data_IF_754626126949
#
_entry.id   IF_754626126949
#
_cell.length_a   1.000
_cell.length_b   1.000
_cell.length_c   1.000
_cell.angle_alpha   90.00
_cell.angle_beta   90.00
_cell.angle_gamma   90.00
#
_symmetry.space_group_name_H-M   'P 1'
#
loop_
_entity.id
_entity.type
_entity.pdbx_description
1 polymer ?
#
# COMPACT_ATOMS: atom_id res chain seq x y z
N UNK A 1 -40.01 -29.84 20.32
CA UNK A 1 -39.39 -30.35 20.98
C UNK A 1 -38.33 -30.38 20.36
N UNK A 2 -38.50 -30.66 20.20
CA UNK A 2 -37.75 -31.33 20.10
C UNK A 2 -37.20 -30.47 20.14
N UNK A 3 -37.41 -30.43 19.51
CA UNK A 3 -36.98 -30.76 19.49
C UNK A 3 -36.20 -30.48 19.66
N UNK A 4 -36.91 -30.28 19.53
CA UNK A 4 -35.96 -30.51 19.88
C UNK A 4 -35.89 -30.90 19.53
N UNK A 5 -36.37 -30.82 19.70
CA UNK A 5 -35.44 -31.57 20.03
C UNK A 5 -35.52 -31.68 19.88
N UNK A 6 -35.74 -31.21 19.34
CA UNK A 6 -35.10 -31.92 19.62
C UNK A 6 -35.08 -31.85 19.42
N UNK A 7 -35.54 -31.31 19.20
CA UNK A 7 -34.94 -32.28 18.98
C UNK A 7 -34.29 -32.11 18.89
N UNK A 8 -34.94 -31.42 18.63
CA UNK A 8 -34.60 -31.82 19.05
C UNK A 8 -34.15 -32.14 18.59
N UNK A 9 -34.88 -31.27 18.98
CA UNK A 9 -33.94 -31.37 18.59
C UNK A 9 -32.90 -31.76 18.02
N UNK A 10 -32.12 -31.89 17.21
CA UNK A 10 -30.87 -32.13 16.87
C UNK A 10 -30.28 -31.29 15.37
N UNK A 11 -31.25 -31.15 14.72
CA UNK A 11 -30.99 -30.15 13.58
C UNK A 11 -30.79 -28.88 13.88
N UNK A 12 -30.89 -28.18 14.81
CA UNK A 12 -29.92 -27.16 15.92
C UNK A 12 -28.69 -27.22 16.12
N UNK A 13 -28.38 -28.37 16.70
CA UNK A 13 -26.95 -28.56 16.91
C UNK A 13 -26.22 -28.32 15.47
N UNK A 14 -26.51 -29.17 14.33
CA UNK A 14 -25.79 -28.39 13.28
C UNK A 14 -25.56 -27.10 12.80
N UNK A 15 -26.80 -26.27 13.00
CA UNK A 15 -26.82 -24.77 12.39
C UNK A 15 -25.49 -24.03 13.58
N UNK A 16 -25.89 -24.91 15.16
CA UNK A 16 -24.55 -23.92 15.40
C UNK A 16 -23.11 -24.33 15.24
N UNK A 17 -22.80 -25.49 14.74
CA UNK A 17 -22.10 -25.57 14.55
C UNK A 17 -21.39 -24.95 13.28
N UNK A 18 -22.20 -24.68 11.93
CA UNK A 18 -21.99 -23.99 11.22
C UNK A 18 -21.78 -22.54 11.25
N UNK A 19 -22.79 -21.90 12.11
CA UNK A 19 -22.06 -20.36 12.89
C UNK A 19 -20.73 -20.39 13.18
N UNK A 20 -20.67 -20.90 14.49
CA UNK A 20 -18.79 -21.22 14.78
C UNK A 20 -18.01 -21.40 13.96
N UNK A 21 -17.75 -21.96 12.74
CA UNK A 21 -16.89 -22.05 11.80
C UNK A 21 -16.75 -20.91 11.34
N UNK A 22 -18.37 -19.90 10.82
CA UNK A 22 -18.12 -18.61 9.99
C UNK A 22 -17.59 -17.62 10.62
N UNK A 23 -17.66 -17.58 11.95
CA UNK A 23 -17.33 -16.65 12.86
C UNK A 23 -15.99 -16.70 13.45
N UNK A 24 -15.02 -18.18 12.97
CA UNK A 24 -13.75 -18.08 13.07
C UNK A 24 -13.05 -17.68 11.77
N UNK A 25 -13.68 -18.05 10.81
CA UNK A 25 -12.90 -17.57 9.53
C UNK A 25 -13.08 -15.58 9.24
N UNK A 26 -14.03 -15.19 9.70
CA UNK A 26 -14.53 -13.70 10.12
C UNK A 26 -13.15 -13.54 10.61
N UNK A 27 -12.81 -13.52 12.11
CA UNK A 27 -11.70 -13.77 12.67
C UNK A 27 -10.47 -13.02 12.22
N UNK A 28 -10.30 -14.15 11.26
CA UNK A 28 -8.85 -14.22 10.57
C UNK A 28 -8.53 -13.69 9.05
N UNK A 29 -9.93 -13.53 8.82
CA UNK A 29 -9.36 -11.95 7.97
C UNK A 29 -9.42 -10.66 8.48
N UNK A 30 -10.21 -10.63 9.66
CA UNK A 30 -9.37 -9.18 10.47
C UNK A 30 -8.36 -9.19 10.99
N UNK A 31 -7.81 -10.34 11.12
CA UNK A 31 -6.29 -10.27 11.78
C UNK A 31 -4.95 -10.15 10.33
N UNK A 32 -5.88 -10.76 9.46
CA UNK A 32 -5.14 -10.52 8.49
C UNK A 32 -4.53 -8.77 7.52
N UNK A 33 -5.99 -8.49 7.93
CA UNK A 33 -5.99 -6.53 7.36
C UNK A 33 -5.14 -6.25 8.09
N UNK A 34 -5.35 -6.01 9.67
CA UNK A 34 -3.95 -5.53 11.12
C UNK A 34 -2.82 -6.09 9.91
N UNK A 35 -2.51 -6.77 10.06
CA UNK A 35 -0.83 -6.83 8.93
C UNK A 35 -0.53 -6.65 7.88
N UNK A 36 -1.74 -6.57 7.04
CA UNK A 36 -1.53 -5.58 5.74
C UNK A 36 -1.29 -3.78 6.18
N UNK A 37 -1.38 -3.35 7.32
CA UNK A 37 -1.63 -1.87 7.80
C UNK A 37 -0.26 -1.68 8.31
N UNK A 38 0.58 -2.99 9.19
CA UNK A 38 1.61 -2.91 9.87
C UNK A 38 2.67 -3.18 7.99
N UNK A 39 2.83 -3.74 7.25
CA UNK A 39 3.85 -3.76 6.17
C UNK A 39 3.48 -2.08 5.57
N UNK A 40 2.39 -1.58 5.32
CA UNK A 40 2.51 -0.44 4.62
C UNK A 40 3.31 0.28 4.89
N UNK A 41 3.77 0.62 5.92
CA UNK A 41 5.14 1.68 6.47
C UNK A 41 6.38 1.39 5.32
N UNK A 42 6.69 0.22 5.81
CA UNK A 42 8.01 -0.18 5.08
C UNK A 42 7.83 -0.08 4.10
N UNK A 43 6.38 -0.10 2.92
CA UNK A 43 6.26 -0.71 1.97
C UNK A 43 6.78 0.89 0.81
N UNK A 44 6.54 2.10 2.01
CA UNK A 44 6.75 3.31 1.48
C UNK A 44 7.63 4.05 1.06
N UNK A 45 8.65 3.06 2.25
CA UNK A 45 10.20 3.69 2.20
C UNK A 45 10.56 2.85 0.98
N UNK A 46 10.17 1.93 0.81
CA UNK A 46 10.77 0.96 0.08
C UNK A 46 10.05 0.97 -1.66
N UNK A 47 9.27 1.49 -1.47
CA UNK A 47 8.92 2.51 -2.80
C UNK A 47 9.19 3.74 -3.17
N UNK A 48 9.53 4.51 -2.41
CA UNK A 48 10.44 6.07 -2.53
C UNK A 48 11.47 5.66 -3.06
N UNK A 49 12.37 4.63 -2.75
CA UNK A 49 13.75 4.38 -3.09
C UNK A 49 13.62 3.93 -4.66
N UNK A 50 12.61 2.80 -4.96
CA UNK A 50 12.49 2.39 -6.11
C UNK A 50 11.95 3.56 -7.11
N UNK A 51 11.20 4.11 -7.00
CA UNK A 51 10.58 5.67 -7.85
C UNK A 51 11.47 6.42 -7.90
N UNK A 52 12.78 6.87 -6.93
CA UNK A 52 13.69 7.59 -7.20
C UNK A 52 14.89 6.84 -8.26
N UNK A 53 15.24 5.50 -8.04
CA UNK A 53 15.62 4.84 -9.12
C UNK A 53 15.35 5.14 -10.50
N UNK A 54 13.83 4.88 -10.38
CA UNK A 54 12.91 4.83 -11.74
C UNK A 54 12.82 6.72 -12.39
N UNK A 55 12.98 7.60 -11.93
CA UNK A 55 13.22 8.81 -12.08
C UNK A 55 14.43 9.25 -12.70
N UNK A 56 15.63 8.46 -12.20
CA UNK A 56 17.07 8.12 -12.90
C UNK A 56 16.99 8.04 -14.05
N UNK A 57 16.37 6.52 -14.18
CA UNK A 57 16.47 5.76 -15.66
C UNK A 57 15.26 6.42 -16.49
N UNK A 58 14.47 7.09 -16.10
CA UNK A 58 13.24 8.08 -16.90
C UNK A 58 14.13 9.34 -17.55
N UNK A 59 15.17 9.59 -16.77
CA UNK A 59 15.91 11.06 -17.17
C UNK A 59 16.85 10.71 -18.12
N UNK A 60 17.52 9.00 -17.69
CA UNK A 60 18.91 8.76 -19.03
C UNK A 60 17.66 8.49 -20.32
N UNK A 61 16.68 8.00 -20.10
CA UNK A 61 15.96 7.16 -21.04
C UNK A 61 15.38 8.49 -22.23
N UNK A 62 15.10 9.69 -22.06
CA UNK A 62 14.66 10.92 -22.16
C UNK A 62 15.21 11.81 -22.38
N UNK A 63 16.29 11.79 -23.33
CA UNK A 63 17.86 13.07 -23.49
C UNK A 63 17.25 14.11 -24.07
N UNK A 64 15.91 13.92 -24.47
CA UNK A 64 15.33 15.11 -25.76
C UNK A 64 13.97 16.46 -24.52
N UNK A 65 14.12 15.88 -23.33
CA UNK A 65 13.54 16.93 -22.16
C UNK A 65 13.58 17.88 -22.11
N UNK A 66 13.04 19.00 -22.19
CA UNK A 66 13.40 20.38 -22.34
C UNK A 66 14.17 20.73 -20.65
N UNK A 67 14.53 21.53 -20.79
CA UNK A 67 15.58 22.32 -20.01
C UNK A 67 14.54 22.64 -18.36
N UNK A 68 13.51 23.04 -18.78
CA UNK A 68 12.68 23.40 -17.75
C UNK A 68 12.12 22.48 -16.79
N UNK A 69 12.08 21.08 -17.85
CA UNK A 69 11.68 19.62 -17.39
C UNK A 69 12.59 19.43 -16.67
N UNK A 70 13.58 19.27 -16.89
CA UNK A 70 14.72 18.52 -16.34
C UNK A 70 15.14 19.39 -15.23
N UNK A 71 14.93 20.84 -14.91
CA UNK A 71 14.84 21.32 -13.47
C UNK A 71 14.01 21.14 -12.88
N UNK A 72 12.45 21.19 -13.43
CA UNK A 72 11.63 21.00 -12.29
C UNK A 72 11.18 19.34 -11.65
N UNK A 73 11.58 18.44 -12.46
CA UNK A 73 12.63 17.01 -11.98
C UNK A 73 13.47 16.91 -10.67
N UNK A 74 14.39 17.84 -11.24
CA UNK A 74 15.51 17.70 -10.15
C UNK A 74 14.86 17.94 -9.03
N UNK A 75 14.26 19.31 -9.19
CA UNK A 75 13.73 19.96 -7.69
C UNK A 75 12.92 18.93 -7.32
N UNK A 76 11.62 18.34 -7.69
CA UNK A 76 10.88 17.46 -7.34
C UNK A 76 11.99 16.33 -6.90
N UNK A 77 12.89 15.94 -6.94
CA UNK A 77 13.67 15.04 -6.43
C UNK A 77 14.48 15.25 -5.17
N UNK A 78 14.81 16.36 -5.23
CA UNK A 78 15.45 16.57 -4.20
C UNK A 78 14.64 17.03 -3.18
N UNK A 79 13.35 17.25 -3.56
CA UNK A 79 12.34 17.10 -2.22
C UNK A 79 12.09 16.22 -2.25
N UNK A 80 11.70 14.98 -2.32
CA UNK A 80 11.38 13.28 -2.28
C UNK A 80 12.55 12.82 -1.66
N UNK A 81 14.02 13.75 -1.70
CA UNK A 81 14.91 12.79 -1.23
C UNK A 81 14.94 14.09 0.16
N UNK A 82 15.19 15.05 0.35
CA UNK A 82 15.04 15.54 1.82
C UNK A 82 13.69 14.85 2.74
N UNK A 83 12.23 14.32 2.05
CA UNK A 83 11.28 14.31 2.81
C UNK A 83 11.84 12.37 2.91
N UNK A 84 12.25 11.91 2.23
CA UNK A 84 12.59 10.19 2.73
C UNK A 84 14.00 10.70 4.08
N UNK A 85 15.01 11.35 4.19
CA UNK A 85 16.04 11.87 4.86
C UNK A 85 14.77 12.34 6.55
N UNK A 86 13.67 12.84 6.67
CA UNK A 86 13.51 12.78 7.88
C UNK A 86 13.13 11.50 8.70
N UNK A 87 13.30 10.41 8.32
CA UNK A 87 13.13 8.92 8.46
C UNK A 87 11.50 8.69 9.30
N UNK A 88 10.66 9.28 8.87
CA UNK A 88 9.26 9.04 9.22
C UNK A 88 8.48 8.67 8.12
N UNK A 89 7.23 8.13 8.59
CA UNK A 89 6.16 7.39 7.72
C UNK A 89 5.82 8.56 7.15
N UNK A 90 5.44 9.96 7.49
CA UNK A 90 5.09 10.92 6.64
C UNK A 90 5.89 11.45 5.47
N UNK A 91 7.52 11.00 6.25
CA UNK A 91 8.35 11.31 4.98
C UNK A 91 8.45 10.35 3.89
N UNK A 92 7.89 9.81 4.40
CA UNK A 92 7.77 8.35 3.18
C UNK A 92 7.00 8.48 1.94
N UNK A 93 5.72 8.78 2.58
CA UNK A 93 4.89 9.12 1.92
C UNK A 93 4.81 10.29 1.17
N UNK A 94 5.19 11.32 1.48
CA UNK A 94 5.44 12.39 0.30
C UNK A 94 6.57 11.98 -0.32
N UNK A 95 7.24 11.69 -0.43
CA UNK A 95 8.72 11.01 -0.96
C UNK A 95 7.71 10.10 -2.22
N UNK A 96 7.28 9.39 -2.11
CA UNK A 96 6.33 8.43 -2.93
C UNK A 96 5.30 9.16 -3.56
N UNK A 97 4.96 10.48 -3.22
CA UNK A 97 4.29 10.66 -3.79
C UNK A 97 4.74 12.04 -5.10
N UNK A 98 5.81 12.70 -4.49
CA UNK A 98 6.62 13.74 -5.21
C UNK A 98 7.72 12.91 -6.24
N UNK A 99 7.88 11.75 -6.37
CA UNK A 99 8.73 10.61 -7.38
C UNK A 99 7.73 10.19 -8.04
N UNK A 100 6.75 10.16 -7.69
CA UNK A 100 5.20 9.43 -8.75
C UNK A 100 5.09 11.14 -9.75
N UNK A 101 4.84 12.13 -8.88
CA UNK A 101 4.70 13.44 -9.98
C UNK A 101 5.84 13.68 -10.93
N UNK A 102 7.17 13.39 -10.30
CA UNK A 102 8.46 13.60 -11.55
C UNK A 102 7.79 12.61 -12.47
N UNK A 103 7.89 11.48 -12.10
CA UNK A 103 7.77 10.35 -13.43
C UNK A 103 6.93 10.67 -14.08
N UNK A 104 5.88 11.33 -13.75
CA UNK A 104 4.44 11.59 -14.67
C UNK A 104 4.91 12.79 -15.81
N UNK A 105 5.66 13.42 -15.14
CA UNK A 105 6.13 14.83 -15.83
C UNK A 105 7.14 14.05 -16.75
N UNK A 106 8.09 13.25 -16.17
CA UNK A 106 8.94 12.71 -17.82
C UNK A 106 7.98 12.19 -18.79
N UNK A 107 7.20 11.36 -18.38
CA UNK A 107 6.23 10.39 -19.37
C UNK A 107 5.28 11.78 -20.39
N UNK A 108 4.84 12.35 -19.95
CA UNK A 108 4.02 13.42 -20.63
C UNK A 108 4.65 14.41 -21.54
N UNK A 109 6.07 14.17 -20.95
CA UNK A 109 7.12 15.19 -22.19
C UNK A 109 8.06 14.04 -23.03
#
# INVERSE_FOLDING_TARGET
MQQVRSDHEPLTYLSAENNMKHALLTGLLLTAFALSFAASANDDNSQCQINLSKVRDAKVAKPNLSDAVKSDVDTTVHRAESALARHSDDGARECVSLTQQALQKIQSN
#
